data_IF_081200558885
#
_entry.id   IF_081200558885
#
_cell.length_a   1.000
_cell.length_b   1.000
_cell.length_c   1.000
_cell.angle_alpha   90.00
_cell.angle_beta   90.00
_cell.angle_gamma   90.00
#
_symmetry.space_group_name_H-M   'P 1'
#
loop_
_entity.id
_entity.type
_entity.pdbx_description
1 polymer ?
#
# COMPACT_ATOMS: atom_id res chain seq x y z
N UNK A 1 21.44 -4.01 16.87
CA UNK A 1 21.51 -2.88 15.93
C UNK A 1 20.77 -2.25 16.13
N UNK A 2 20.34 -1.40 16.77
CA UNK A 2 19.21 -0.35 16.41
C UNK A 2 18.72 0.25 15.17
N UNK A 3 17.44 -0.40 14.47
CA UNK A 3 16.98 0.12 13.38
C UNK A 3 16.95 1.65 13.64
N UNK A 4 17.73 2.38 13.08
CA UNK A 4 17.53 3.97 13.29
C UNK A 4 15.75 4.22 12.80
N UNK A 5 14.86 4.56 13.44
CA UNK A 5 13.20 4.76 13.47
C UNK A 5 13.70 5.96 12.29
N UNK A 6 13.19 5.54 11.09
CA UNK A 6 13.07 6.47 10.12
C UNK A 6 11.91 7.34 10.27
N UNK A 7 12.06 8.81 9.96
CA UNK A 7 12.09 9.89 10.08
C UNK A 7 10.03 9.59 9.37
N UNK A 8 9.21 10.50 10.03
CA UNK A 8 7.78 9.95 9.81
C UNK A 8 7.68 10.45 8.06
N UNK A 9 8.56 11.39 7.85
CA UNK A 9 8.30 12.55 6.92
C UNK A 9 9.29 11.39 5.59
N UNK A 10 10.24 10.71 5.84
CA UNK A 10 10.93 10.16 5.28
C UNK A 10 10.34 8.60 5.15
N UNK A 11 9.40 8.10 5.75
CA UNK A 11 8.57 6.83 5.78
C UNK A 11 7.80 6.88 5.08
N UNK A 12 6.85 8.25 5.11
CA UNK A 12 5.78 8.62 4.33
C UNK A 12 6.75 9.21 2.29
N UNK A 13 7.52 9.55 2.82
CA UNK A 13 7.93 9.71 0.86
C UNK A 13 8.66 8.35 0.56
N UNK A 14 9.40 7.65 1.32
CA UNK A 14 9.34 5.78 0.54
C UNK A 14 8.41 5.30 0.02
N UNK A 15 7.46 5.22 1.53
CA UNK A 15 6.06 4.61 0.86
C UNK A 15 5.79 4.93 -0.28
N UNK A 16 5.34 6.14 -0.69
CA UNK A 16 5.09 7.19 -2.21
C UNK A 16 5.35 6.36 -3.11
N UNK A 17 7.08 6.55 -3.17
CA UNK A 17 8.04 5.91 -4.11
C UNK A 17 7.62 4.60 -4.36
N UNK A 18 7.72 3.45 -3.30
CA UNK A 18 6.70 1.99 -3.50
C UNK A 18 5.85 2.09 -4.13
N UNK A 19 4.84 2.97 -3.38
CA UNK A 19 3.70 2.92 -4.58
C UNK A 19 3.80 3.15 -5.80
N UNK A 20 4.32 3.82 -6.38
CA UNK A 20 4.83 4.17 -7.93
C UNK A 20 5.15 3.51 -8.94
N UNK A 21 6.35 2.36 -8.05
CA UNK A 21 6.92 1.41 -8.50
C UNK A 21 5.99 -0.05 -8.75
N UNK A 22 4.85 -0.12 -7.78
CA UNK A 22 4.13 -0.84 -7.93
C UNK A 22 3.37 -0.58 -8.73
N UNK A 23 2.53 0.27 -9.17
CA UNK A 23 1.91 1.22 -10.23
C UNK A 23 2.49 0.52 -11.70
N UNK A 24 3.74 1.24 -11.95
CA UNK A 24 4.53 1.35 -12.79
C UNK A 24 5.28 -0.40 -13.40
N UNK A 25 5.17 -1.61 -12.33
CA UNK A 25 5.70 -2.88 -12.06
C UNK A 25 4.60 -4.03 -12.75
N UNK A 26 2.84 -3.26 -12.35
CA UNK A 26 2.24 -4.27 -12.53
C UNK A 26 1.73 -5.00 -13.83
N UNK A 27 2.25 -4.03 -14.66
CA UNK A 27 1.81 -4.22 -16.07
C UNK A 27 2.78 -5.76 -16.91
N UNK A 28 4.10 -5.51 -15.59
CA UNK A 28 4.92 -7.20 -16.31
C UNK A 28 4.43 -8.48 -15.51
N UNK A 29 3.49 -8.19 -14.48
CA UNK A 29 2.85 -9.38 -13.93
C UNK A 29 2.57 -10.41 -14.71
N UNK A 30 2.78 -11.42 -14.82
CA UNK A 30 1.95 -12.94 -15.72
C UNK A 30 0.92 -13.80 -15.23
N UNK A 31 0.58 -13.69 -13.81
CA UNK A 31 -0.86 -13.95 -13.35
C UNK A 31 -1.85 -12.83 -12.46
N UNK A 32 -2.66 -13.65 -12.13
CA UNK A 32 -3.42 -12.59 -11.44
C UNK A 32 -3.38 -11.24 -11.46
N UNK A 33 -3.59 -10.73 -13.21
CA UNK A 33 -3.26 -9.10 -13.80
C UNK A 33 -4.41 -8.11 -12.75
N UNK A 34 -5.76 -8.52 -13.10
CA UNK A 34 -6.44 -7.88 -12.67
C UNK A 34 -6.50 -7.89 -10.78
N UNK A 35 -6.66 -8.44 -9.95
CA UNK A 35 -6.14 -8.25 -8.86
C UNK A 35 -4.81 -7.54 -8.60
N UNK A 36 -3.78 -7.52 -9.17
CA UNK A 36 -2.95 -6.74 -8.73
C UNK A 36 -3.14 -5.34 -9.66
N UNK A 37 -3.60 -5.33 -10.50
CA UNK A 37 -4.36 -4.03 -11.10
C UNK A 37 -4.99 -3.04 -9.80
N UNK A 38 -6.40 -4.04 -9.47
CA UNK A 38 -6.73 -3.54 -8.36
C UNK A 38 -5.68 -2.88 -7.17
N UNK A 39 -5.33 -3.67 -6.73
CA UNK A 39 -4.27 -3.19 -5.84
C UNK A 39 -3.17 -2.45 -5.92
N UNK A 40 -2.84 -2.01 -6.90
CA UNK A 40 -2.18 -0.98 -7.87
C UNK A 40 -3.32 0.10 -7.15
N UNK A 41 -4.01 0.03 -8.01
CA UNK A 41 -5.10 1.24 -8.23
C UNK A 41 -5.46 1.63 -6.63
N UNK A 42 -5.86 0.95 -5.78
CA UNK A 42 -6.29 0.61 -4.68
C UNK A 42 -4.68 1.34 -3.58
N UNK A 43 -4.09 0.94 -3.48
CA UNK A 43 -2.49 2.39 -3.15
C UNK A 43 -2.18 2.84 -3.78
N UNK A 44 -2.32 3.04 -4.84
CA UNK A 44 -2.65 4.91 -5.60
C UNK A 44 -3.32 5.83 -4.93
N UNK A 45 -4.26 5.08 -4.88
CA UNK A 45 -5.55 6.26 -4.27
C UNK A 45 -5.16 6.80 -2.60
N UNK A 46 -3.85 5.79 -2.44
CA UNK A 46 -3.91 6.29 -0.53
C UNK A 46 -2.80 7.51 -0.76
N UNK A 47 -1.88 8.15 -2.21
CA UNK A 47 -0.75 8.85 -2.29
C UNK A 47 -1.15 9.67 -1.63
N UNK A 48 -2.74 10.52 -1.83
CA UNK A 48 -2.84 12.26 -1.77
C UNK A 48 -3.04 11.61 0.04
N UNK A 49 -3.56 11.31 0.43
CA UNK A 49 -3.83 10.80 1.97
C UNK A 49 -1.93 10.90 2.67
N UNK A 50 -1.39 9.95 2.36
CA UNK A 50 0.05 10.00 2.79
C UNK A 50 0.57 11.58 1.82
N UNK A 51 0.55 12.25 1.46
CA UNK A 51 0.61 13.78 1.05
C UNK A 51 0.27 14.98 2.36
N UNK A 52 -1.01 14.27 2.11
CA UNK A 52 -1.69 15.83 3.48
C UNK A 52 -0.89 15.37 4.88
N UNK A 53 -0.61 14.05 5.14
CA UNK A 53 -0.23 13.72 6.28
C UNK A 53 1.32 13.99 6.48
N UNK A 54 2.06 14.24 5.39
CA UNK A 54 3.41 14.70 5.01
C UNK A 54 3.46 16.67 4.98
N UNK A 55 2.23 17.30 5.02
CA UNK A 55 2.01 18.78 5.26
C UNK A 55 2.18 19.19 6.89
N UNK A 56 2.37 18.15 8.01
CA UNK A 56 2.00 18.39 9.14
C UNK A 56 2.99 17.34 9.97
N UNK A 57 3.00 18.13 11.43
CA UNK A 57 3.30 17.08 12.35
C UNK A 57 2.18 15.85 12.73
N UNK A 58 2.66 14.43 12.56
CA UNK A 58 1.39 13.52 12.53
C UNK A 58 1.43 13.26 14.14
N UNK A 59 0.35 13.04 14.34
CA UNK A 59 0.39 12.22 16.12
C UNK A 59 0.85 10.80 15.82
N UNK A 60 0.56 10.16 17.19
CA UNK A 60 1.15 8.46 17.13
C UNK A 60 -0.02 7.90 16.38
N UNK A 61 -0.70 7.23 16.56
CA UNK A 61 -0.98 6.86 15.49
C UNK A 61 -1.72 7.29 13.49
N UNK A 62 -1.00 8.35 13.61
CA UNK A 62 -1.22 8.77 11.96
C UNK A 62 0.69 8.07 11.74
N UNK A 63 1.81 7.88 12.73
CA UNK A 63 3.24 7.51 12.52
C UNK A 63 2.71 5.85 12.33
N UNK A 64 2.02 5.63 13.60
CA UNK A 64 1.97 3.99 13.26
C UNK A 64 0.99 3.77 12.04
N UNK A 65 0.36 4.29 11.74
CA UNK A 65 -0.54 3.91 10.30
C UNK A 65 0.57 4.06 9.06
N UNK A 66 1.62 5.05 8.84
CA UNK A 66 2.53 5.61 7.92
C UNK A 66 3.40 4.20 8.01
N UNK A 67 4.19 3.36 9.12
CA UNK A 67 4.69 2.38 9.20
C UNK A 67 4.27 1.32 8.93
N UNK A 68 2.54 1.02 8.83
CA UNK A 68 2.03 -0.39 8.79
C UNK A 68 1.90 -0.12 7.19
N UNK A 69 1.42 0.97 6.53
CA UNK A 69 0.97 1.06 5.46
C UNK A 69 2.15 0.72 4.70
N UNK A 70 3.93 1.61 4.82
CA UNK A 70 5.07 1.06 4.53
C UNK A 70 5.35 -0.40 4.44
N UNK A 71 5.19 -1.07 5.53
CA UNK A 71 5.46 -2.28 5.34
C UNK A 71 4.45 -3.04 4.40
N UNK A 72 3.03 -2.78 4.24
CA UNK A 72 2.28 -3.37 3.34
C UNK A 72 2.24 -3.56 1.90
N UNK A 73 2.97 -1.68 1.66
CA UNK A 73 3.36 -1.63 0.24
C UNK A 73 5.23 -2.84 -0.18
N UNK A 74 5.45 -2.36 0.94
CA UNK A 74 7.00 -3.34 0.54
C UNK A 74 6.67 -4.61 0.17
N UNK A 75 5.67 -5.43 1.00
CA UNK A 75 5.16 -6.56 0.75
C UNK A 75 4.65 -7.14 -0.47
N UNK A 76 3.57 -5.68 -0.80
CA UNK A 76 3.03 -5.67 -2.10
C UNK A 76 4.06 -5.55 -3.65
N UNK A 77 5.09 -4.80 -3.54
CA UNK A 77 6.11 -4.82 -3.59
C UNK A 77 6.56 -6.12 -4.47
N UNK A 78 7.12 -6.32 -3.17
CA UNK A 78 8.09 -7.94 -3.62
C UNK A 78 7.14 -9.05 -4.07
N UNK A 79 5.35 -9.25 -3.58
CA UNK A 79 5.09 -10.02 -4.63
C UNK A 79 4.70 -9.36 -6.18
N UNK A 80 4.31 -8.25 -6.55
CA UNK A 80 4.93 -7.77 -7.92
C UNK A 80 5.83 -8.38 -8.29
N UNK A 81 6.77 -8.03 -7.95
CA UNK A 81 8.42 -8.14 -8.74
C UNK A 81 8.74 -9.99 -8.57
N UNK A 82 8.08 -10.57 -7.49
CA UNK A 82 7.66 -12.31 -8.10
C UNK A 82 7.15 -12.58 -9.12
N UNK A 83 5.98 -12.11 -9.21
CA UNK A 83 4.67 -12.27 -10.22
C UNK A 83 5.22 -11.63 -11.50
N UNK A 84 6.34 -11.16 -11.62
CA UNK A 84 6.97 -10.17 -12.85
C UNK A 84 8.04 -11.25 -13.22
N UNK A 85 8.59 -11.92 -12.57
CA UNK A 85 10.41 -12.48 -12.95
C UNK A 85 9.85 -13.76 -12.63
N UNK A 86 9.07 -14.53 -12.05
CA UNK A 86 9.08 -16.10 -12.33
C UNK A 86 8.41 -16.24 -13.09
N UNK A 87 8.99 -17.65 -13.17
CA UNK A 87 8.24 -18.76 -14.67
C UNK A 87 6.87 -18.66 -14.50
N UNK A 88 6.11 -18.67 -15.64
CA UNK A 88 4.48 -18.74 -15.36
C UNK A 88 4.01 -19.76 -14.61
N UNK A 89 4.02 -21.43 -15.19
CA UNK A 89 4.32 -22.47 -14.59
C UNK A 89 4.41 -22.36 -13.04
N UNK A 90 5.06 -21.84 -12.43
CA UNK A 90 5.48 -22.01 -10.97
C UNK A 90 3.90 -20.79 -10.51
N UNK A 91 3.83 -20.15 -11.16
CA UNK A 91 3.07 -18.67 -10.85
C UNK A 91 1.71 -19.63 -10.40
N UNK A 92 1.37 -20.43 -11.99
CA UNK A 92 -0.01 -20.76 -11.84
C UNK A 92 -0.42 -21.58 -10.72
N UNK A 93 0.73 -22.72 -9.70
CA UNK A 93 0.27 -23.43 -8.73
C UNK A 93 0.18 -22.44 -7.75
N UNK A 94 0.83 -21.52 -7.88
CA UNK A 94 0.85 -20.34 -6.48
C UNK A 94 -0.43 -19.51 -6.74
N UNK A 95 -1.16 -19.39 -7.63
CA UNK A 95 -2.85 -18.39 -7.62
C UNK A 95 -3.36 -18.30 -6.37
N UNK A 96 -3.94 -19.51 -5.52
CA UNK A 96 -4.40 -19.18 -4.14
C UNK A 96 -3.53 -18.59 -3.62
N UNK A 97 -2.63 -19.04 -3.46
CA UNK A 97 -1.42 -18.10 -2.65
C UNK A 97 -0.73 -16.54 -2.57
N UNK A 98 -1.41 -16.37 -3.95
CA UNK A 98 -0.89 -14.85 -4.42
C UNK A 98 -1.98 -14.06 -3.99
N UNK A 99 -3.39 -14.84 -4.39
CA UNK A 99 -4.70 -13.78 -4.07
C UNK A 99 -4.88 -13.51 -2.82
N UNK A 100 -4.78 -14.65 -2.36
CA UNK A 100 -4.51 -14.49 -0.08
C UNK A 100 -3.79 -13.87 0.75
N UNK A 101 -2.73 -13.87 -0.33
CA UNK A 101 -1.59 -12.31 -0.07
C UNK A 101 -1.90 -10.78 -0.06
N UNK A 102 -2.65 -11.12 -0.98
CA UNK A 102 -3.31 -9.66 -2.06
C UNK A 102 -4.60 -9.31 -0.84
N UNK A 103 -5.29 -10.32 -0.32
CA UNK A 103 -6.58 -9.87 0.52
C UNK A 103 -5.53 -9.63 1.36
N UNK A 104 -4.54 -10.13 2.53
CA UNK A 104 -4.22 -10.33 3.76
C UNK A 104 -3.39 -8.56 4.00
N UNK A 105 -2.87 -8.01 2.60
CA UNK A 105 -2.24 -7.18 2.28
C UNK A 105 -3.23 -5.70 2.38
N UNK A 106 -4.22 -6.03 2.25
CA UNK A 106 -5.25 -4.89 1.74
C UNK A 106 -6.09 -4.80 2.95
N UNK A 107 -6.54 -5.93 3.85
CA UNK A 107 -6.49 -6.13 5.16
C UNK A 107 -6.20 -5.45 6.35
N UNK A 108 -4.93 -4.99 6.31
CA UNK A 108 -4.00 -5.10 7.55
C UNK A 108 -3.81 -3.36 6.76
N UNK A 109 -3.94 -2.86 5.39
CA UNK A 109 -4.22 -1.69 5.47
C UNK A 109 -5.30 -0.91 6.29
N UNK A 110 -6.74 -1.63 5.49
CA UNK A 110 -7.68 -1.25 6.35
C UNK A 110 -7.96 -1.34 7.55
N UNK A 111 -7.79 -1.95 8.44
CA UNK A 111 -6.96 -1.98 9.62
C UNK A 111 -6.37 -1.14 10.04
N UNK A 112 -5.28 -0.58 9.34
CA UNK A 112 -4.31 0.55 9.85
C UNK A 112 -4.88 1.74 9.42
N UNK A 113 -5.82 1.97 8.14
CA UNK A 113 -6.45 3.22 8.18
C UNK A 113 -7.50 3.54 8.99
N UNK A 114 -8.43 3.09 9.89
CA UNK A 114 -9.32 3.20 11.04
C UNK A 114 -8.40 3.78 12.16
N UNK A 115 -6.96 3.69 12.23
CA UNK A 115 -5.96 4.59 13.06
C UNK A 115 -6.31 6.49 13.35
N UNK A 116 -6.72 6.11 12.20
CA UNK A 116 -6.76 7.49 11.17
C UNK A 116 -8.35 8.59 11.50
N UNK A 117 -7.88 9.68 12.96
CA UNK A 117 -8.49 10.19 13.19
C UNK A 117 -9.36 11.21 11.56
N UNK A 118 -9.85 10.73 10.84
CA UNK A 118 -10.19 11.93 9.84
C UNK A 118 -10.70 13.01 9.79
N UNK A 119 -11.49 13.03 10.69
CA UNK A 119 -12.15 14.36 11.30
C UNK A 119 -10.92 15.70 11.65
N UNK A 120 -9.78 14.86 11.49
CA UNK A 120 -8.61 16.01 11.96
C UNK A 120 -8.11 16.57 10.41
N UNK A 121 -8.29 15.66 9.65
CA UNK A 121 -7.57 15.82 8.26
C UNK A 121 -8.24 16.97 7.51
N UNK A 122 -7.67 17.95 6.22
CA UNK A 122 -8.06 18.15 5.40
C UNK A 122 -8.21 17.80 4.46
N UNK A 123 -8.90 16.83 4.51
CA UNK A 123 -9.34 15.75 3.22
C UNK A 123 -10.55 16.62 2.58
N UNK A 124 -10.64 16.36 1.43
CA UNK A 124 -11.95 16.32 0.85
C UNK A 124 -13.41 15.28 0.92
N UNK A 125 -14.12 15.73 1.19
CA UNK A 125 -15.60 14.71 1.09
C UNK A 125 -15.33 13.73 0.00
N UNK A 126 -15.02 13.95 -0.95
CA UNK A 126 -14.28 13.02 -2.10
C UNK A 126 -13.49 12.14 -1.86
N UNK A 127 -12.44 12.55 -1.55
CA UNK A 127 -10.96 11.82 -1.32
C UNK A 127 -11.50 10.89 0.48
N UNK A 128 -12.63 11.47 1.36
CA UNK A 128 -13.26 10.16 2.46
C UNK A 128 -13.73 9.29 1.28
N UNK A 129 -14.71 9.50 0.58
CA UNK A 129 -15.34 8.22 -0.19
C UNK A 129 -14.28 7.51 -0.92
N UNK A 130 -13.49 8.11 -1.37
CA UNK A 130 -12.73 7.03 -2.37
C UNK A 130 -11.49 6.32 -1.25
N UNK A 131 -11.35 6.83 -0.27
CA UNK A 131 -10.29 5.91 0.38
C UNK A 131 -11.14 4.86 1.79
N UNK A 132 -12.71 4.84 1.92
CA UNK A 132 -14.05 4.20 2.08
C UNK A 132 -13.69 2.87 1.40
N UNK A 133 -13.31 2.77 -0.05
CA UNK A 133 -14.07 1.93 -1.01
C UNK A 133 -13.18 0.68 -0.79
N UNK A 134 -13.68 -0.27 -0.77
CA UNK A 134 -13.03 -1.87 -0.69
C UNK A 134 -12.78 -2.28 -1.75
N UNK A 135 -11.34 -2.95 -1.88
CA UNK A 135 -11.09 -3.58 -3.00
C UNK A 135 -12.19 -4.74 -3.83
#
# INVERSE_FOLDING_TARGET
MALEAMAATECISHTVELVMEVVSEVNNVFVEKECFSELASYLNRLVPLLKELNKKDISNSEKVFVEILNQQVRVAKQLTTECSKKSKVYLLISCRSITKRIQDITREISKALNLIPFSQLEISSSMMQELGQPL
#
